data_IF_801800383070
#
_entry.id   IF_801800383070
#
_cell.length_a   1.000
_cell.length_b   1.000
_cell.length_c   1.000
_cell.angle_alpha   90.00
_cell.angle_beta   90.00
_cell.angle_gamma   90.00
#
_symmetry.space_group_name_H-M   'P 1'
#
loop_
_entity.id
_entity.type
_entity.pdbx_description
1 polymer ?
#
# COMPACT_ATOMS: atom_id res chain seq x y z
N UNK A 1 -5.08 -16.28 -14.63
CA UNK A 1 -3.81 -15.56 -13.65
C UNK A 1 -3.29 -14.44 -14.46
N UNK A 2 -3.26 -13.99 -13.55
CA UNK A 2 -2.46 -12.44 -13.88
C UNK A 2 -0.91 -12.64 -14.31
N UNK A 3 -0.22 -12.55 -15.46
CA UNK A 3 1.04 -12.63 -15.40
C UNK A 3 2.09 -11.70 -14.87
N UNK A 4 3.08 -12.16 -14.63
CA UNK A 4 4.38 -11.51 -14.15
C UNK A 4 4.82 -9.81 -14.54
N UNK A 5 4.18 -8.85 -13.83
CA UNK A 5 4.19 -7.12 -14.01
C UNK A 5 2.76 -6.97 -15.29
N UNK A 6 2.07 -7.46 -14.76
CA UNK A 6 0.67 -7.13 -14.94
C UNK A 6 -0.22 -6.03 -13.65
N UNK A 7 -0.98 -5.26 -14.28
CA UNK A 7 -1.78 -4.67 -12.74
C UNK A 7 -3.09 -4.25 -13.07
N UNK A 8 -3.68 -4.63 -11.95
CA UNK A 8 -5.10 -4.62 -12.10
C UNK A 8 -5.35 -3.27 -11.04
N UNK A 9 -6.12 -2.59 -11.48
CA UNK A 9 -6.99 -1.82 -11.11
C UNK A 9 -8.54 -1.63 -10.51
N UNK A 10 -8.78 -1.73 -9.98
CA UNK A 10 -10.28 -2.23 -9.17
C UNK A 10 -10.75 -1.43 -8.29
N UNK A 11 -12.30 -0.93 -9.25
CA UNK A 11 -12.68 0.06 -8.42
C UNK A 11 -13.86 -0.80 -7.35
N UNK A 12 -14.54 -0.36 -6.34
CA UNK A 12 -15.28 -1.15 -5.49
C UNK A 12 -14.39 -2.35 -4.98
N UNK A 13 -13.50 -2.44 -4.68
CA UNK A 13 -12.64 -3.72 -4.48
C UNK A 13 -13.51 -4.83 -3.11
N UNK A 14 -13.86 -4.04 -2.38
CA UNK A 14 -14.95 -4.75 -1.31
C UNK A 14 -16.30 -3.58 -0.89
N UNK A 15 -17.15 -4.29 -0.43
CA UNK A 15 -18.55 -3.48 -0.27
C UNK A 15 -18.39 -2.48 0.25
N UNK A 16 -19.35 -1.44 -0.52
CA UNK A 16 -19.29 0.22 -0.08
C UNK A 16 -19.27 -0.01 1.35
N UNK A 17 -20.58 -0.89 2.21
CA UNK A 17 -20.33 -1.07 3.99
C UNK A 17 -19.37 -1.68 4.29
N UNK A 18 -18.11 -2.38 3.42
CA UNK A 18 -16.91 -2.25 3.99
C UNK A 18 -15.85 -1.66 4.36
N UNK A 19 -16.17 -0.24 2.63
CA UNK A 19 -14.87 0.69 3.00
C UNK A 19 -15.37 1.42 4.24
N UNK A 20 -16.95 1.71 3.94
CA UNK A 20 -16.93 2.51 5.87
C UNK A 20 -16.61 2.11 6.77
N UNK A 21 -16.89 1.02 7.18
CA UNK A 21 -16.22 0.23 8.52
C UNK A 21 -14.64 0.41 8.59
N UNK A 22 -13.66 0.01 6.98
CA UNK A 22 -12.50 -0.13 7.55
C UNK A 22 -12.49 1.94 7.28
N UNK A 23 -12.97 2.72 6.84
CA UNK A 23 -12.83 3.99 7.12
C UNK A 23 -13.18 4.85 8.32
N UNK A 24 -13.94 4.20 9.11
CA UNK A 24 -14.55 4.41 10.69
C UNK A 24 -13.44 3.80 11.27
N UNK A 25 -12.94 2.92 11.33
CA UNK A 25 -12.19 2.11 12.05
C UNK A 25 -10.88 2.99 11.90
N UNK A 26 -10.42 3.51 11.11
CA UNK A 26 -8.96 4.06 10.54
C UNK A 26 -8.79 5.95 11.18
N UNK A 27 -10.05 6.68 10.46
CA UNK A 27 -10.59 7.79 10.68
C UNK A 27 -11.62 8.78 11.01
N UNK A 28 -11.90 7.80 11.44
CA UNK A 28 -13.53 8.13 12.78
C UNK A 28 -12.84 8.91 13.72
N UNK A 29 -14.10 9.90 13.86
CA UNK A 29 -14.01 10.60 15.68
C UNK A 29 -14.15 9.50 16.47
N UNK A 30 -13.81 9.50 17.55
CA UNK A 30 -13.30 8.85 18.82
C UNK A 30 -12.91 7.38 18.77
N UNK A 31 -12.40 7.08 17.25
CA UNK A 31 -11.35 5.79 17.04
C UNK A 31 -10.37 6.05 18.17
N UNK A 32 -10.28 5.13 18.33
CA UNK A 32 -8.55 4.42 19.12
C UNK A 32 -7.60 3.64 18.46
N UNK A 33 -7.88 4.18 16.63
CA UNK A 33 -7.04 3.39 16.20
C UNK A 33 -5.22 3.82 16.16
N UNK A 34 -4.12 2.64 16.65
CA UNK A 34 -3.25 3.42 17.14
C UNK A 34 -2.31 3.54 16.03
N UNK A 35 -2.30 4.47 15.89
CA UNK A 35 -0.96 5.50 14.84
C UNK A 35 -0.36 6.12 15.35
N UNK A 36 1.26 5.30 14.71
CA UNK A 36 2.84 5.60 14.95
C UNK A 36 3.27 6.63 14.30
N UNK A 37 3.94 8.05 15.04
CA UNK A 37 4.23 8.44 13.78
C UNK A 37 5.92 8.37 12.87
N UNK A 38 5.73 8.54 12.02
CA UNK A 38 6.83 8.11 11.14
C UNK A 38 7.46 9.67 10.33
N UNK A 39 8.93 10.19 10.78
CA UNK A 39 9.51 10.96 10.42
C UNK A 39 9.03 11.28 8.70
N UNK A 40 9.43 10.26 8.09
CA UNK A 40 9.38 10.37 6.80
C UNK A 40 8.88 8.79 6.33
N UNK A 41 7.74 9.08 5.65
CA UNK A 41 7.17 7.98 4.74
C UNK A 41 7.66 7.88 3.63
N UNK A 42 8.38 8.52 2.87
CA UNK A 42 8.86 8.22 1.17
C UNK A 42 10.12 7.14 1.36
N UNK A 43 10.69 6.87 2.56
CA UNK A 43 11.56 5.50 2.86
C UNK A 43 12.63 5.75 1.52
N UNK A 44 13.29 6.95 2.00
CA UNK A 44 14.74 7.74 1.81
C UNK A 44 16.30 6.79 1.24
N UNK A 45 16.03 6.32 -0.35
CA UNK A 45 17.08 5.69 -1.11
C UNK A 45 17.84 7.30 -0.81
N UNK A 46 18.80 6.87 -2.17
CA UNK A 46 19.71 8.14 -2.28
C UNK A 46 19.48 9.30 -3.09
N UNK A 47 17.45 9.00 -3.47
CA UNK A 47 17.08 10.06 -4.07
C UNK A 47 16.97 11.37 -3.71
N UNK A 48 16.82 12.68 -4.23
CA UNK A 48 16.28 13.77 -3.50
C UNK A 48 14.54 13.89 -3.45
N UNK A 49 14.16 13.09 -2.41
CA UNK A 49 13.08 13.14 -2.19
C UNK A 49 13.06 14.17 -1.04
N UNK A 50 11.42 14.43 -1.05
CA UNK A 50 11.04 15.62 -0.19
C UNK A 50 10.75 14.79 1.27
N UNK A 51 11.39 14.77 2.33
CA UNK A 51 10.97 14.41 3.71
C UNK A 51 9.59 14.84 4.22
N UNK A 52 8.35 13.69 4.10
CA UNK A 52 7.42 13.91 4.29
C UNK A 52 7.32 13.02 5.53
N UNK A 53 6.66 13.82 6.83
CA UNK A 53 6.37 13.08 7.89
C UNK A 53 4.88 12.55 7.88
N UNK A 54 4.75 11.68 8.61
CA UNK A 54 3.05 11.21 8.36
C UNK A 54 3.00 10.05 10.04
N UNK A 55 2.13 8.96 9.56
CA UNK A 55 1.59 8.07 10.59
C UNK A 55 1.95 6.71 9.56
N UNK A 56 1.67 5.56 10.62
CA UNK A 56 2.21 4.49 10.11
C UNK A 56 1.27 3.22 11.24
N UNK A 57 0.96 2.01 10.95
CA UNK A 57 0.36 0.87 11.87
C UNK A 57 0.58 -0.47 10.90
N UNK A 58 1.43 -1.13 11.60
CA UNK A 58 1.92 -2.28 11.08
C UNK A 58 1.00 -3.82 11.86
N UNK A 59 0.49 -4.70 11.03
CA UNK A 59 -0.41 -5.10 10.94
C UNK A 59 0.15 -6.86 11.19
N UNK A 60 0.93 -6.82 9.62
CA UNK A 60 1.74 -7.74 10.06
C UNK A 60 3.14 -7.89 9.20
N UNK A 61 4.17 -8.31 10.01
CA UNK A 61 5.13 -8.33 9.47
C UNK A 61 6.18 -9.28 9.39
N UNK A 62 7.32 -9.82 8.90
CA UNK A 62 8.49 -11.19 8.52
C UNK A 62 8.94 -10.79 9.98
N UNK A 63 9.18 -12.06 10.56
CA UNK A 63 10.28 -11.47 11.85
C UNK A 63 12.06 -12.26 10.70
N UNK A 64 12.87 -12.58 12.12
CA UNK A 64 14.03 -12.35 11.63
C UNK A 64 14.25 -13.97 10.66
N UNK A 65 13.49 -14.80 11.38
CA UNK A 65 13.42 -16.29 10.10
C UNK A 65 12.52 -16.33 9.03
N UNK A 66 11.90 -15.43 8.51
CA UNK A 66 10.85 -15.01 7.38
C UNK A 66 10.06 -15.80 7.62
N UNK A 67 9.31 -15.66 8.74
CA UNK A 67 8.12 -16.40 9.70
C UNK A 67 6.95 -14.66 9.85
N UNK A 68 6.09 -14.98 8.78
CA UNK A 68 5.11 -13.57 9.10
C UNK A 68 4.07 -13.76 10.45
N UNK A 69 4.38 -12.74 11.46
CA UNK A 69 3.83 -12.52 12.68
C UNK A 69 3.08 -11.18 12.36
N UNK A 70 1.59 -11.68 13.72
CA UNK A 70 1.01 -11.15 13.79
C UNK A 70 0.99 -10.09 15.10
N UNK A 71 1.07 -8.80 14.30
CA UNK A 71 1.58 -7.37 15.38
C UNK A 71 0.58 -6.67 15.71
N UNK A 72 -0.63 -6.95 15.14
CA UNK A 72 -2.16 -5.96 15.93
C UNK A 72 -2.95 -7.07 15.37
N UNK A 73 -4.19 -6.40 16.43
CA UNK A 73 -5.42 -7.33 15.99
C UNK A 73 -6.38 -6.65 15.25
N UNK A 74 -5.98 -5.56 14.82
CA UNK A 74 -6.48 -4.76 13.80
C UNK A 74 -6.18 -5.36 12.14
N UNK A 75 -5.32 -6.57 11.89
CA UNK A 75 -4.94 -7.28 10.85
C UNK A 75 -6.34 -8.12 10.30
N UNK A 76 -7.12 -8.78 11.11
CA UNK A 76 -8.60 -8.36 10.70
C UNK A 76 -9.57 -8.09 9.57
N UNK A 77 -9.24 -6.88 9.96
CA UNK A 77 -9.89 -5.43 8.79
C UNK A 77 -9.24 -5.88 7.60
N UNK A 78 -8.07 -6.91 7.16
CA UNK A 78 -7.80 -6.59 5.82
C UNK A 78 -7.81 -8.43 5.47
N UNK A 79 -8.20 -9.09 6.22
CA UNK A 79 -8.75 -10.27 5.72
C UNK A 79 -9.47 -10.73 4.78
N UNK A 80 -10.58 -9.87 4.42
CA UNK A 80 -12.07 -9.91 3.31
C UNK A 80 -11.25 -9.52 2.42
N UNK A 81 -9.90 -8.53 2.37
CA UNK A 81 -9.37 -8.47 0.73
C UNK A 81 -8.56 -8.83 0.82
N UNK A 82 -8.08 -10.08 1.51
CA UNK A 82 -6.95 -11.05 0.70
C UNK A 82 -8.08 -11.96 0.19
N UNK A 83 -9.16 -12.34 0.55
CA UNK A 83 -9.98 -13.62 -0.06
C UNK A 83 -10.18 -12.87 -1.11
N UNK A 84 -10.98 -11.58 -1.30
CA UNK A 84 -11.21 -10.88 -2.32
C UNK A 84 -10.30 -10.80 -3.57
N UNK A 85 -8.75 -10.66 -3.08
CA UNK A 85 -7.80 -10.52 -4.02
C UNK A 85 -7.80 -11.91 -4.60
N UNK A 86 -7.60 -13.20 -3.95
CA UNK A 86 -7.26 -14.53 -4.59
C UNK A 86 -8.28 -14.93 -5.20
N UNK A 87 -9.77 -14.33 -5.12
CA UNK A 87 -10.15 -14.15 -6.31
C UNK A 87 -10.36 -13.57 -7.89
N UNK A 88 -9.78 -12.56 -7.54
CA UNK A 88 -9.97 -11.27 -8.64
C UNK A 88 -8.44 -12.62 -9.62
N UNK A 89 -7.61 -12.86 -8.47
CA UNK A 89 -6.45 -13.46 -8.91
C UNK A 89 -6.41 -15.02 -9.50
N UNK A 90 -8.01 -15.39 -8.69
CA UNK A 90 -8.03 -17.06 -9.43
C UNK A 90 -6.79 -18.32 -8.77
N UNK A 91 -6.34 -17.56 -7.80
CA UNK A 91 -5.57 -18.33 -6.58
C UNK A 91 -6.00 -18.90 -5.97
N UNK A 92 -5.73 -20.11 -5.07
CA UNK A 92 -6.87 -20.70 -4.21
C UNK A 92 -6.41 -20.05 -2.94
N UNK A 93 -5.37 -20.01 -2.62
CA UNK A 93 -5.17 -18.71 -1.24
C UNK A 93 -3.84 -17.98 -1.97
N UNK A 94 -3.73 -17.05 -0.47
CA UNK A 94 -2.78 -16.64 -0.70
C UNK A 94 -2.48 -16.34 0.88
N UNK A 95 -1.14 -15.74 1.78
CA UNK A 95 -0.82 -15.37 3.05
C UNK A 95 -0.58 -14.11 3.29
N UNK A 96 -0.64 -13.04 4.20
CA UNK A 96 -0.05 -11.72 4.59
C UNK A 96 0.89 -12.16 5.10
N UNK A 97 2.33 -11.66 4.12
CA UNK A 97 3.77 -11.59 4.75
C UNK A 97 3.83 -10.05 5.61
N UNK A 98 3.56 -9.10 4.81
CA UNK A 98 3.37 -7.49 5.45
C UNK A 98 2.14 -7.30 5.42
N UNK A 99 1.59 -6.66 6.08
CA UNK A 99 0.68 -5.69 6.58
C UNK A 99 0.42 -4.26 7.10
N UNK A 100 0.70 -3.71 6.20
CA UNK A 100 0.62 -1.96 6.78
C UNK A 100 -0.51 -0.89 6.79
N UNK A 101 -0.73 -0.07 7.19
CA UNK A 101 -1.51 1.50 6.83
C UNK A 101 -0.59 2.47 6.86
N UNK A 102 -0.68 3.15 5.93
CA UNK A 102 -0.38 4.59 6.08
C UNK A 102 -1.14 6.00 5.86
N UNK A 103 -0.58 6.91 6.61
CA UNK A 103 -1.63 8.01 6.69
C UNK A 103 -0.99 9.20 6.56
N UNK A 104 -0.17 9.59 5.36
CA UNK A 104 0.28 10.55 4.54
C UNK A 104 -0.42 11.97 4.80
N UNK A 105 0.00 12.67 5.33
CA UNK A 105 -0.50 14.04 5.70
C UNK A 105 -0.22 15.24 4.68
N UNK A 106 -0.93 16.06 4.23
CA UNK A 106 -0.80 17.06 3.58
C UNK A 106 0.28 18.26 3.56
N UNK A 107 1.10 18.11 2.73
CA UNK A 107 2.43 19.13 3.21
C UNK A 107 2.64 20.79 2.71
N UNK A 108 2.78 21.68 3.22
CA UNK A 108 3.00 22.79 2.79
C UNK A 108 4.06 23.25 1.99
N UNK A 109 4.00 23.92 1.07
CA UNK A 109 4.81 24.45 0.05
C UNK A 109 5.57 23.16 -0.33
N UNK A 110 5.17 22.17 -0.55
CA UNK A 110 5.53 20.97 -1.21
C UNK A 110 5.59 21.05 -3.01
N UNK A 111 7.19 20.77 -3.28
CA UNK A 111 7.28 20.86 -4.70
C UNK A 111 6.33 19.70 -5.27
N UNK A 112 5.24 19.94 -6.18
CA UNK A 112 4.59 18.91 -6.79
C UNK A 112 5.36 18.36 -8.03
N UNK A 113 6.14 18.86 -8.42
CA UNK A 113 6.94 18.14 -9.74
C UNK A 113 8.10 17.24 -9.36
N UNK A 114 8.53 17.30 -8.08
CA UNK A 114 9.15 16.19 -7.19
C UNK A 114 8.89 14.92 -6.77
N UNK A 115 8.65 13.64 -7.60
CA UNK A 115 7.98 12.70 -7.14
C UNK A 115 8.37 11.84 -5.76
N UNK A 116 7.93 10.92 -5.09
CA UNK A 116 8.71 9.66 -4.01
C UNK A 116 9.32 9.08 -4.80
N UNK A 117 10.77 8.63 -3.49
CA UNK A 117 11.58 7.56 -4.53
C UNK A 117 10.98 6.51 -4.76
N UNK A 118 11.64 5.89 -5.92
CA UNK A 118 10.52 4.68 -6.31
C UNK A 118 10.91 3.37 -5.39
N UNK A 119 10.74 2.74 -4.74
CA UNK A 119 10.79 1.52 -3.95
C UNK A 119 10.76 0.13 -4.68
N UNK A 120 10.51 -0.95 -4.03
CA UNK A 120 10.10 -2.41 -3.88
C UNK A 120 9.76 -2.66 -2.71
N UNK A 121 8.85 -3.09 -2.60
CA UNK A 121 8.18 -3.69 -1.26
C UNK A 121 9.09 -4.55 -0.56
N UNK A 122 9.62 -5.76 -1.14
CA UNK A 122 10.18 -6.86 -0.81
C UNK A 122 11.35 -6.69 -1.90
N UNK A 123 12.48 -8.03 -1.35
CA UNK A 123 13.62 -7.99 -2.01
C UNK A 123 13.87 -8.62 -2.96
N UNK A 124 14.64 -8.00 -4.45
CA UNK A 124 14.23 -8.50 -5.62
C UNK A 124 14.83 -10.38 -5.94
N UNK A 125 13.62 -10.78 -5.95
CA UNK A 125 13.89 -12.47 -6.40
C UNK A 125 12.28 -13.08 -5.80
N UNK A 126 11.86 -12.64 -4.46
CA UNK A 126 10.54 -13.21 -3.89
C UNK A 126 9.69 -12.65 -4.78
N UNK A 127 8.57 -13.31 -5.18
CA UNK A 127 7.64 -13.81 -5.73
C UNK A 127 6.50 -13.47 -5.27
N UNK A 128 6.17 -12.28 -4.98
CA UNK A 128 4.83 -11.29 -3.92
C UNK A 128 3.86 -10.75 -5.18
N UNK A 129 2.70 -10.88 -4.11
CA UNK A 129 1.51 -9.82 -4.75
C UNK A 129 0.97 -8.44 -4.17
N UNK A 130 1.62 -7.46 -4.58
CA UNK A 130 1.16 -6.25 -3.76
C UNK A 130 -0.76 -5.89 -3.95
N UNK A 131 -1.11 -5.76 -2.96
CA UNK A 131 -2.50 -5.46 -2.92
C UNK A 131 -2.77 -3.88 -2.20
N UNK A 132 -2.25 -2.93 -2.77
CA UNK A 132 -2.69 -1.77 -2.04
C UNK A 132 -4.49 -1.18 -2.35
N UNK A 133 -4.65 -0.78 -1.01
CA UNK A 133 -5.91 -0.30 -1.17
C UNK A 133 -6.01 1.37 -0.63
N UNK A 134 -6.98 2.50 -0.93
CA UNK A 134 -7.08 3.47 -0.53
C UNK A 134 -8.41 3.37 -0.05
N UNK A 135 -8.02 4.27 1.28
CA UNK A 135 -9.64 4.24 2.08
C UNK A 135 -10.29 5.22 1.92
N UNK A 136 -9.44 6.41 1.05
CA UNK A 136 -10.38 7.72 0.79
C UNK A 136 -10.06 8.02 -0.49
N UNK A 137 -10.02 9.57 -1.12
CA UNK A 137 -9.82 10.09 -1.96
C UNK A 137 -8.81 10.57 -1.56
N UNK A 138 -7.56 11.00 -2.80
CA UNK A 138 -6.55 11.80 -2.41
C UNK A 138 -5.92 12.36 -3.69
N UNK A 139 -4.79 13.12 -3.60
CA UNK A 139 -4.29 13.70 -4.57
C UNK A 139 -2.92 13.30 -5.24
N UNK A 140 -2.41 12.74 -4.18
CA UNK A 140 -0.80 11.86 -4.43
C UNK A 140 -1.00 10.77 -5.07
N UNK A 141 -1.03 10.83 -6.38
CA UNK A 141 -1.01 9.66 -7.25
C UNK A 141 0.12 8.46 -6.83
N UNK A 142 -0.07 7.33 -7.13
CA UNK A 142 0.67 6.65 -7.14
C UNK A 142 1.15 5.91 -8.58
N UNK A 143 2.52 5.89 -8.25
CA UNK A 143 2.95 5.51 -9.99
C UNK A 143 3.47 4.42 -9.84
N UNK A 144 3.31 3.51 -10.68
CA UNK A 144 3.82 2.14 -10.80
C UNK A 144 4.77 2.71 -12.30
N UNK A 145 6.44 1.99 -12.31
CA UNK A 145 7.15 2.41 -13.13
C UNK A 145 7.43 1.19 -13.72
N UNK A 146 8.20 0.51 -14.95
CA UNK A 146 8.50 -0.68 -15.99
C UNK A 146 9.80 -0.65 -15.20
N UNK A 147 10.56 -0.58 -14.57
CA UNK A 147 12.18 -0.65 -14.03
C UNK A 147 11.28 -1.12 -12.78
N UNK A 148 12.73 -2.55 -12.47
CA UNK A 148 12.27 -3.37 -11.15
C UNK A 148 13.46 -3.66 -10.62
N UNK A 149 14.38 -2.87 -10.74
CA UNK A 149 15.49 -2.92 -9.78
C UNK A 149 15.98 -1.73 -10.35
N UNK A 150 16.62 -1.39 -9.48
CA UNK A 150 17.20 0.35 -9.10
C UNK A 150 18.03 0.78 -10.54
N UNK A 151 17.73 2.05 -10.99
CA UNK A 151 17.89 2.59 -12.37
C UNK A 151 17.91 4.12 -12.12
N UNK A 152 18.91 4.36 -12.58
CA UNK A 152 19.36 6.22 -12.84
C UNK A 152 18.19 6.74 -13.69
N UNK A 153 17.21 5.55 -14.08
CA UNK A 153 15.99 6.68 -15.10
C UNK A 153 14.97 5.45 -14.83
N UNK A 154 13.24 6.25 -14.37
CA UNK A 154 12.32 5.37 -14.63
C UNK A 154 11.34 5.41 -15.38
N UNK A 155 10.73 5.06 -16.25
CA UNK A 155 9.72 4.94 -17.20
C UNK A 155 8.17 4.93 -16.34
N UNK A 156 6.99 5.60 -16.56
CA UNK A 156 6.01 5.39 -15.91
C UNK A 156 5.37 4.62 -17.25
N UNK A 157 4.68 3.19 -16.31
CA UNK A 157 4.03 2.31 -16.89
C UNK A 157 2.59 2.47 -16.36
N UNK A 158 2.28 3.15 -14.97
CA UNK A 158 0.85 3.35 -15.05
C UNK A 158 0.59 4.06 -13.62
N UNK A 159 0.05 5.33 -13.78
CA UNK A 159 -0.22 6.06 -12.55
C UNK A 159 -2.41 6.00 -12.34
N UNK A 160 -2.08 5.87 -11.06
CA UNK A 160 -3.31 5.70 -10.54
C UNK A 160 -3.93 6.81 -9.71
N UNK A 161 -5.03 7.44 -9.90
CA UNK A 161 -5.36 8.61 -8.66
C UNK A 161 -5.96 7.47 -7.61
N UNK A 162 -5.73 8.04 -6.44
CA UNK A 162 -6.63 6.99 -5.11
C UNK A 162 -7.95 7.12 -4.84
N UNK A 163 -8.85 6.59 -5.37
CA UNK A 163 -9.86 6.84 -4.52
C UNK A 163 -10.48 6.06 -3.53
N UNK A 164 -11.57 6.37 -2.77
CA UNK A 164 -12.03 5.30 -1.85
C UNK A 164 -12.32 4.37 -2.19
N UNK A 165 -12.38 3.14 -1.71
CA UNK A 165 -12.39 1.30 -2.35
C UNK A 165 -11.71 1.51 -3.34
N UNK A 166 -11.19 1.84 -4.39
CA UNK A 166 -10.18 1.36 -5.32
C UNK A 166 -9.32 0.64 -4.80
N UNK A 167 -8.84 -0.33 -5.65
CA UNK A 167 -6.96 -1.26 -5.42
C UNK A 167 -6.69 -1.53 -6.57
N UNK A 168 -5.04 -1.04 -5.99
CA UNK A 168 -3.85 -1.46 -7.17
C UNK A 168 -3.60 -2.83 -6.74
N UNK A 169 -3.86 -3.49 -7.62
CA UNK A 169 -2.84 -5.09 -7.30
C UNK A 169 -1.89 -5.15 -8.76
N UNK A 170 -0.63 -5.80 -8.17
CA UNK A 170 0.69 -5.89 -9.22
C UNK A 170 0.98 -7.38 -8.53
N UNK A 171 1.99 -7.54 -9.30
CA UNK A 171 2.73 -8.72 -9.23
C UNK A 171 4.31 -8.55 -9.65
#
# INVERSE_FOLDING_TARGET
MIGKGEILVIDDFVSFEYQEKIKQELMGVNNDFPWFYIEDVTAAGDFDSQHRAGFGHQYVELDDDDVSEVKSLYHHLFTPMLSKACQYLKIPEAEIIQGRSFLQLPLRNIDTSIVDSPHIDLDPGDEHIVVLYYVNDSDGDTIIYNEREESSTYTEKQRVTPKQGLSLIHI
#
